data_IF_860219884891
#
_entry.id   IF_860219884891
#
_cell.length_a   1.000
_cell.length_b   1.000
_cell.length_c   1.000
_cell.angle_alpha   90.00
_cell.angle_beta   90.00
_cell.angle_gamma   90.00
#
_symmetry.space_group_name_H-M   'P 1'
#
loop_
_entity.id
_entity.type
_entity.pdbx_description
1 polymer ?
#
# COMPACT_ATOMS: atom_id res chain seq x y z
N UNK A 1 14.35 6.86 8.96
CA UNK A 1 13.19 6.54 8.73
C UNK A 1 11.78 7.92 8.86
N UNK A 2 11.53 8.29 8.18
CA UNK A 2 10.72 9.52 7.83
C UNK A 2 9.14 9.20 8.70
N UNK A 3 8.94 10.82 9.16
CA UNK A 3 8.26 10.97 10.13
C UNK A 3 6.65 10.06 10.34
N UNK A 4 6.52 9.13 8.97
CA UNK A 4 4.76 9.23 8.52
C UNK A 4 4.63 7.59 9.19
N UNK A 5 5.63 6.98 9.54
CA UNK A 5 5.24 5.48 10.10
C UNK A 5 5.45 5.58 11.89
N UNK A 6 5.84 6.92 12.80
CA UNK A 6 5.88 6.78 13.98
C UNK A 6 4.56 6.26 14.80
N UNK A 7 3.51 7.19 13.86
CA UNK A 7 2.03 6.93 14.70
C UNK A 7 1.44 5.79 14.67
N UNK A 8 2.04 5.09 13.91
CA UNK A 8 1.43 3.65 14.45
C UNK A 8 1.99 2.43 15.39
N UNK A 9 3.08 3.33 15.96
CA UNK A 9 3.59 2.66 17.28
C UNK A 9 3.32 3.61 18.42
N UNK A 10 3.34 4.34 18.00
CA UNK A 10 3.14 5.39 19.15
C UNK A 10 1.57 5.98 19.61
N UNK A 11 0.18 6.23 18.80
CA UNK A 11 -0.66 6.07 18.99
C UNK A 11 -1.83 4.96 19.17
N UNK A 12 -2.09 5.63 20.70
CA UNK A 12 -2.86 4.59 21.46
C UNK A 12 -3.84 3.74 20.14
N UNK A 13 -4.74 4.47 19.20
CA UNK A 13 -5.58 3.96 18.47
C UNK A 13 -5.06 2.88 17.59
N UNK A 14 -3.74 2.60 17.36
CA UNK A 14 -2.78 1.19 16.77
C UNK A 14 -2.32 0.30 17.98
N UNK A 15 -2.82 0.39 18.91
CA UNK A 15 -2.26 -0.21 19.78
C UNK A 15 -2.47 -2.00 19.48
N UNK A 16 -3.74 -2.08 19.09
CA UNK A 16 -3.72 -3.70 19.16
C UNK A 16 -3.54 -3.88 17.96
N UNK A 17 -3.47 -3.37 16.81
CA UNK A 17 -2.35 -4.07 15.98
C UNK A 17 -1.30 -4.78 16.16
N UNK A 18 -1.22 -5.94 15.77
CA UNK A 18 0.01 -7.03 15.65
C UNK A 18 1.18 -5.84 15.33
N UNK A 19 2.48 -6.48 15.76
CA UNK A 19 3.81 -6.07 14.50
C UNK A 19 3.61 -5.93 13.12
N UNK A 20 3.47 -7.33 12.68
CA UNK A 20 3.26 -7.88 11.42
C UNK A 20 2.36 -7.14 10.56
N UNK A 21 0.94 -6.53 11.65
CA UNK A 21 0.34 -5.40 10.48
C UNK A 21 1.15 -3.93 10.53
N UNK A 22 1.49 -3.61 11.29
CA UNK A 22 2.31 -2.43 11.02
C UNK A 22 3.65 -2.69 10.07
N UNK A 23 4.15 -3.16 10.29
CA UNK A 23 5.38 -3.81 9.36
C UNK A 23 4.15 -3.59 8.03
N UNK A 24 3.55 -4.49 7.34
CA UNK A 24 2.76 -4.96 6.22
C UNK A 24 2.50 -3.79 6.26
N UNK A 25 1.44 -2.87 6.78
CA UNK A 25 0.96 -1.54 5.78
C UNK A 25 2.16 -0.60 5.70
N UNK A 26 3.25 -0.16 6.18
CA UNK A 26 4.70 0.27 6.22
C UNK A 26 5.14 -0.20 4.25
N UNK A 27 5.35 -1.16 4.35
CA UNK A 27 5.55 -1.89 3.18
C UNK A 27 4.38 -1.51 2.03
N UNK A 28 3.21 -2.02 2.40
CA UNK A 28 2.07 -1.18 1.39
C UNK A 28 2.22 0.14 0.94
N UNK A 29 2.02 0.92 1.83
CA UNK A 29 2.59 2.33 1.37
C UNK A 29 4.04 3.24 1.32
N UNK A 30 4.92 2.31 0.92
CA UNK A 30 6.32 2.75 0.22
C UNK A 30 5.86 2.00 -1.43
N UNK A 31 4.46 1.04 -1.50
CA UNK A 31 3.84 0.39 -2.66
C UNK A 31 3.12 1.69 -3.54
N UNK A 32 2.48 2.37 -2.58
CA UNK A 32 1.56 2.91 -2.99
C UNK A 32 2.28 4.05 -3.46
N UNK A 33 3.32 4.70 -2.68
CA UNK A 33 4.01 5.84 -3.14
C UNK A 33 4.60 5.29 -4.84
N UNK A 34 5.17 3.87 -4.89
CA UNK A 34 5.57 3.96 -5.91
C UNK A 34 4.45 4.10 -7.36
N UNK A 35 3.02 3.10 -7.29
CA UNK A 35 2.05 3.88 -7.94
C UNK A 35 1.48 4.51 -8.03
N UNK A 36 1.97 5.71 -7.34
CA UNK A 36 1.36 7.14 -7.57
C UNK A 36 2.58 7.50 -9.07
N UNK A 37 3.66 7.36 -8.57
CA UNK A 37 5.05 7.51 -9.09
C UNK A 37 4.58 7.37 -10.61
N UNK A 38 4.72 6.15 -11.06
CA UNK A 38 4.12 5.25 -11.94
C UNK A 38 2.78 5.39 -13.16
N UNK A 39 1.92 6.19 -12.26
CA UNK A 39 0.65 6.56 -12.42
C UNK A 39 -0.41 5.30 -13.02
N UNK A 40 0.17 4.14 -11.85
CA UNK A 40 -0.37 3.40 -11.53
C UNK A 40 -2.26 3.28 -11.53
N UNK A 41 -3.17 3.93 -12.43
CA UNK A 41 -4.30 4.21 -11.99
C UNK A 41 -5.13 3.61 -13.18
N UNK A 42 -6.36 2.89 -12.26
CA UNK A 42 -7.22 2.47 -13.30
C UNK A 42 -8.40 3.37 -13.92
N UNK A 43 -8.97 2.58 -14.94
CA UNK A 43 -10.03 3.60 -15.82
C UNK A 43 -11.46 4.51 -14.91
N UNK A 44 -10.89 4.20 -13.34
CA UNK A 44 -12.17 4.50 -12.83
C UNK A 44 -11.58 5.58 -11.80
N UNK A 45 -9.93 6.14 -12.13
CA UNK A 45 -9.17 6.82 -11.46
C UNK A 45 -8.66 6.44 -10.08
N UNK A 46 -8.64 5.24 -9.94
CA UNK A 46 -8.33 4.27 -8.57
C UNK A 46 -7.32 3.62 -8.64
N UNK A 47 -5.78 4.36 -7.61
CA UNK A 47 -4.69 3.86 -7.68
C UNK A 47 -4.80 2.29 -7.48
N UNK A 48 -3.88 1.60 -8.03
CA UNK A 48 -3.60 0.21 -7.64
C UNK A 48 -2.20 -0.58 -7.46
N UNK A 49 -2.21 -1.90 -7.00
CA UNK A 49 -0.80 -2.31 -6.74
C UNK A 49 -0.10 -3.07 -7.69
N UNK A 50 0.10 -2.94 -8.98
CA UNK A 50 0.27 -3.35 -10.16
C UNK A 50 1.35 -4.97 -10.36
N UNK A 51 2.29 -4.84 -8.86
CA UNK A 51 2.50 -6.53 -8.76
C UNK A 51 1.79 -7.03 -7.77
N UNK A 52 1.17 -6.41 -7.00
CA UNK A 52 0.34 -7.10 -6.12
C UNK A 52 -1.19 -7.45 -7.16
N UNK A 53 -1.54 -7.29 -8.15
CA UNK A 53 -2.62 -7.54 -9.05
C UNK A 53 -2.08 -8.69 -9.51
N UNK A 54 -0.83 -8.44 -10.38
CA UNK A 54 0.03 -9.83 -11.08
C UNK A 54 -0.18 -11.27 -10.47
N UNK A 55 0.37 -11.29 -8.75
CA UNK A 55 0.18 -12.20 -7.89
C UNK A 55 -0.94 -13.13 -7.93
N UNK A 56 -1.64 -12.45 -7.50
CA UNK A 56 -3.49 -12.31 -7.29
C UNK A 56 -3.72 -12.79 -8.79
N UNK A 57 -3.78 -12.40 -9.71
CA UNK A 57 -4.45 -13.24 -11.28
C UNK A 57 -5.00 -11.61 -11.32
N UNK A 58 -5.31 -11.06 -10.81
CA UNK A 58 -5.87 -9.39 -11.44
C UNK A 58 -5.44 -8.70 -12.94
N UNK A 59 -4.04 -9.21 -13.30
CA UNK A 59 -3.32 -8.25 -13.92
C UNK A 59 -3.96 -7.84 -15.38
N UNK A 60 -4.81 -8.75 -16.06
CA UNK A 60 -5.67 -8.74 -16.95
C UNK A 60 -6.62 -7.45 -16.50
N UNK A 61 -7.24 -6.69 -15.73
CA UNK A 61 -8.57 -6.16 -15.25
C UNK A 61 -7.75 -4.74 -15.09
N UNK A 62 -6.18 -4.54 -15.04
CA UNK A 62 -5.46 -3.28 -14.99
C UNK A 62 -4.75 -2.52 -15.55
N UNK A 63 -4.09 -3.93 -16.77
CA UNK A 63 -3.78 -3.41 -18.33
C UNK A 63 -4.32 -2.07 -19.15
N UNK A 64 -3.84 -1.41 -19.03
CA UNK A 64 -4.19 -0.24 -20.38
C UNK A 64 -4.28 -1.49 -21.57
#
# INVERSE_FOLDING_TARGET
MSYQTKYLFEDAYFKKMSAETKIMYVLLKDRFELSIQNEWVDKNNNIYFKHLCKYLGYAEYYSK
#
